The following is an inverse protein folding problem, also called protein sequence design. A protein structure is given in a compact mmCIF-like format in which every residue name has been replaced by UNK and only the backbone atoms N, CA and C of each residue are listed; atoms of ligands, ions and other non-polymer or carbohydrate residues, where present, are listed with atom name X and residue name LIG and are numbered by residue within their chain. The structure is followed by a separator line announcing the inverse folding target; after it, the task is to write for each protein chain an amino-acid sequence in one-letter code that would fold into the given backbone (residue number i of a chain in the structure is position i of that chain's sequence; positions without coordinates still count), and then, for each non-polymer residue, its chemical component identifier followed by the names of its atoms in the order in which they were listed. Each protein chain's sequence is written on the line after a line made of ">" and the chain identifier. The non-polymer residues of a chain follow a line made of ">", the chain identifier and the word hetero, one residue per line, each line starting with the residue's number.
data_IF_716114308924
#
_entry.id   IF_716114308924
#
_cell.length_a   1.000
_cell.length_b   1.000
_cell.length_c   1.000
_cell.angle_alpha   90.00
_cell.angle_beta   90.00
_cell.angle_gamma   90.00
#
_symmetry.space_group_name_H-M   'P 1'
#
loop_
_entity.id
_entity.type
_entity.pdbx_description
1 polymer ?
#
# COMPACT_ATOMS: atom_id res chain seq x y z
N UNK A 1 9.41 2.50 -13.65
CA UNK A 1 8.20 2.34 -13.15
C UNK A 1 6.71 2.35 -13.49
N UNK A 2 5.72 1.63 -12.75
CA UNK A 2 4.35 1.10 -13.24
C UNK A 2 3.40 1.62 -11.94
N UNK A 3 2.95 2.53 -11.46
CA UNK A 3 2.08 2.98 -10.77
C UNK A 3 0.70 2.21 -10.62
N UNK A 4 0.33 1.28 -9.69
CA UNK A 4 -0.70 1.06 -9.52
C UNK A 4 -1.71 0.84 -8.35
N UNK A 5 -3.06 1.17 -8.09
CA UNK A 5 -3.85 0.85 -6.67
C UNK A 5 -3.70 -0.91 -6.44
N UNK A 6 -3.10 -1.38 -4.99
CA UNK A 6 -3.59 -2.09 -4.67
C UNK A 6 -4.80 -2.10 -3.29
N UNK A 7 -5.66 -2.82 -3.78
CA UNK A 7 -7.46 -2.67 -3.40
C UNK A 7 -7.07 -3.37 -2.10
N UNK A 8 -5.69 -4.48 -1.63
CA UNK A 8 -5.56 -5.03 -0.26
C UNK A 8 -5.41 -4.58 0.56
N UNK A 9 -4.50 -3.14 0.68
CA UNK A 9 -3.55 -2.20 1.02
C UNK A 9 -4.18 -0.77 1.08
N UNK A 10 -4.86 -1.05 0.36
CA UNK A 10 -5.76 0.57 -0.20
C UNK A 10 -4.26 1.79 -0.04
N UNK A 11 -3.44 1.03 -1.01
CA UNK A 11 -2.37 1.98 -1.54
C UNK A 11 -1.58 1.69 -2.64
N UNK A 12 -0.89 3.24 -3.01
CA UNK A 12 -0.75 3.30 -4.28
C UNK A 12 0.98 2.48 -4.24
N UNK A 13 1.17 1.81 -5.42
CA UNK A 13 2.09 0.53 -5.42
C UNK A 13 2.72 1.13 -6.32
N UNK A 14 4.22 0.73 -6.62
CA UNK A 14 5.06 0.80 -8.05
C UNK A 14 5.16 -0.87 -8.04
N UNK A 15 4.88 -1.38 -9.46
CA UNK A 15 4.54 -2.71 -10.04
C UNK A 15 5.98 -3.22 -10.07
N UNK A 16 6.41 -2.59 -10.65
CA UNK A 16 8.07 -2.93 -10.75
C UNK A 16 8.92 -3.48 -9.73
N UNK A 17 8.51 -3.06 -8.62
CA UNK A 17 8.93 -3.49 -7.51
C UNK A 17 8.24 -4.75 -6.80
N UNK A 18 9.05 -5.56 -7.10
CA UNK A 18 8.54 -7.16 -6.32
C UNK A 18 7.32 -7.12 -5.38
N UNK A 19 5.86 -7.61 -5.24
CA UNK A 19 5.82 -7.49 -3.84
C UNK A 19 6.35 -8.42 -3.04
N UNK A 20 7.32 -9.17 -3.16
CA UNK A 20 8.07 -10.05 -1.91
C UNK A 20 8.50 -9.01 -0.99
N UNK A 21 8.69 -7.69 -1.62
CA UNK A 21 8.99 -6.19 -0.51
C UNK A 21 8.27 -5.64 0.30
N UNK A 22 6.52 -6.03 -0.42
CA UNK A 22 5.73 -5.27 0.45
C UNK A 22 5.38 -6.43 1.40
N UNK A 23 5.53 -5.70 2.62
CA UNK A 23 5.03 -6.69 4.26
C UNK A 23 3.93 -7.88 4.18
N UNK A 24 2.86 -7.63 2.99
CA UNK A 24 1.53 -8.43 2.13
C UNK A 24 1.85 -9.38 1.06
N UNK A 25 3.48 -9.14 0.54
CA UNK A 25 3.05 -10.30 -0.47
C UNK A 25 3.74 -11.80 0.19
N UNK A 26 3.53 -12.63 -0.37
CA UNK A 26 3.68 -14.18 0.36
C UNK A 26 2.91 -14.70 1.48
N UNK A 27 2.29 -13.71 2.13
CA UNK A 27 0.86 -13.30 2.73
C UNK A 27 -0.18 -13.65 1.91
N UNK A 28 -0.03 -15.08 1.35
CA UNK A 28 -1.61 -15.34 0.74
C UNK A 28 -2.05 -17.05 1.30
N UNK A 29 -3.42 -16.86 2.09
CA UNK A 29 -3.58 -18.21 2.77
C UNK A 29 -3.51 -19.73 1.29
N UNK A 30 -2.86 -20.61 2.11
CA UNK A 30 -3.06 -21.75 1.25
C UNK A 30 -4.70 -21.99 0.35
N UNK A 31 -5.84 -21.81 0.82
CA UNK A 31 -7.08 -21.76 0.90
C UNK A 31 -7.45 -20.19 -0.02
N UNK A 32 -6.76 -19.32 0.37
CA UNK A 32 -7.22 -18.15 -1.04
C UNK A 32 -6.22 -18.42 -2.19
N UNK A 33 -6.78 -18.86 -3.59
CA UNK A 33 -6.67 -19.05 -4.89
C UNK A 33 -7.40 -18.67 -5.62
N UNK A 34 -7.07 -18.11 -7.11
CA UNK A 34 -7.62 -17.28 -8.06
C UNK A 34 -9.01 -17.80 -8.67
N UNK A 35 -9.17 -19.69 -8.60
CA UNK A 35 -10.15 -20.73 -8.68
C UNK A 35 -11.18 -20.57 -7.65
N UNK A 36 -11.15 -19.68 -6.82
CA UNK A 36 -11.99 -20.00 -5.57
C UNK A 36 -12.84 -18.91 -5.15
N UNK A 37 -11.77 -17.84 -5.94
CA UNK A 37 -11.95 -16.10 -5.14
C UNK A 37 -13.16 -15.70 -6.34
N UNK A 38 -14.07 -14.54 -5.58
CA UNK A 38 -15.45 -14.15 -5.67
C UNK A 38 -15.30 -13.36 -7.04
N UNK A 39 -14.24 -12.34 -7.62
CA UNK A 39 -13.53 -11.76 -8.49
C UNK A 39 -13.62 -12.76 -9.80
N UNK A 40 -13.43 -14.08 -9.97
CA UNK A 40 -13.24 -15.26 -10.73
C UNK A 40 -14.51 -14.89 -12.13
N UNK A 41 -14.14 -14.49 -13.26
CA UNK A 41 -14.56 -14.44 -14.44
C UNK A 41 -15.02 -15.53 -15.21
N UNK A 42 -15.36 -16.44 -15.45
CA UNK A 42 -15.40 -17.72 -16.80
C UNK A 42 -15.46 -16.56 -17.73
N UNK A 43 -15.16 -17.14 -18.96
CA UNK A 43 -14.96 -16.64 -20.34
C UNK A 43 -15.02 -17.59 -21.32
N UNK A 44 -16.03 -17.65 -22.52
CA UNK A 44 -16.06 -18.97 -23.38
C UNK A 44 -14.80 -19.07 -23.96
N UNK A 45 -14.46 -19.99 -24.15
CA UNK A 45 -13.32 -20.15 -25.06
C UNK A 45 -11.45 -19.76 -24.73
N UNK A 46 -11.90 -18.67 -23.28
CA UNK A 46 -10.82 -18.12 -22.74
C UNK A 46 -10.10 -18.07 -21.39
N UNK A 47 -8.70 -17.98 -21.39
CA UNK A 47 -8.79 -18.31 -19.71
C UNK A 47 -9.90 -17.30 -18.96
N UNK A 48 -9.99 -17.40 -17.37
CA UNK A 48 -10.74 -16.79 -16.35
C UNK A 48 -9.98 -15.58 -16.47
N UNK A 49 -10.89 -14.94 -15.94
CA UNK A 49 -10.02 -13.50 -15.62
C UNK A 49 -10.95 -12.79 -14.31
N UNK A 50 -9.84 -11.77 -13.80
CA UNK A 50 -9.95 -11.39 -11.91
C UNK A 50 -11.32 -9.96 -12.71
N UNK A 51 -12.01 -9.91 -12.36
CA UNK A 51 -13.13 -9.01 -12.26
C UNK A 51 -12.69 -7.79 -11.49
N UNK A 52 -12.40 -7.55 -10.71
CA UNK A 52 -11.55 -6.70 -9.85
C UNK A 52 -10.27 -5.58 -10.52
N UNK A 53 -9.83 -6.66 -10.94
CA UNK A 53 -8.97 -5.74 -11.86
C UNK A 53 -8.53 -5.72 -13.41
N UNK A 54 -9.90 -6.47 -13.97
CA UNK A 54 -10.46 -6.77 -15.31
C UNK A 54 -8.94 -7.98 -16.18
N UNK A 55 -8.09 -8.34 -15.13
CA UNK A 55 -7.06 -8.98 -15.94
C UNK A 55 -7.50 -10.60 -16.15
N UNK A 56 -6.18 -10.98 -16.66
CA UNK A 56 -6.10 -13.01 -17.05
C UNK A 56 -5.74 -12.98 -15.80
N UNK A 57 -6.51 -13.65 -15.19
CA UNK A 57 -6.14 -15.10 -13.49
C UNK A 57 -4.75 -15.51 -13.74
N UNK A 58 -3.58 -15.60 -13.16
CA UNK A 58 -2.76 -16.12 -12.80
C UNK A 58 -2.69 -17.89 -13.10
N UNK A 59 -1.96 -18.54 -14.04
CA UNK A 59 -1.44 -19.92 -13.46
C UNK A 59 -1.38 -20.85 -12.73
N UNK A 60 -0.41 -20.29 -11.84
CA UNK A 60 -0.38 -20.49 -10.46
C UNK A 60 -1.05 -20.42 -9.15
N UNK A 61 -2.42 -19.49 -9.53
CA UNK A 61 -3.39 -19.40 -8.87
C UNK A 61 -3.59 -18.35 -7.45
N UNK A 62 -2.05 -17.92 -7.86
CA UNK A 62 -1.58 -17.34 -6.47
C UNK A 62 -2.80 -15.28 -6.35
N UNK A 63 -3.41 -14.89 -5.85
CA UNK A 63 -4.07 -14.07 -6.15
C UNK A 63 -3.68 -13.13 -4.75
N UNK A 64 -3.22 -11.53 -4.77
CA UNK A 64 -3.05 -10.75 -3.82
C UNK A 64 -4.10 -9.83 -3.52
N UNK A 65 -5.29 -10.46 -3.89
CA UNK A 65 -6.77 -9.65 -3.70
C UNK A 65 -7.73 -10.63 -2.31
N UNK A 66 -7.65 -11.39 -2.37
CA UNK A 66 -8.14 -12.60 -2.26
C UNK A 66 -9.35 -12.13 -1.23
N UNK A 67 -10.89 -12.09 -2.25
CA UNK A 67 -12.30 -12.22 -1.83
C UNK A 67 -12.14 -10.07 -1.52
N UNK A 68 -10.96 -9.75 -1.42
CA UNK A 68 -11.29 -8.33 -0.88
C UNK A 68 -12.72 -7.50 -1.58
N UNK A 69 -13.58 -6.65 -0.99
CA UNK A 69 -14.31 -5.89 -1.45
C UNK A 69 -13.97 -4.74 -2.12
N UNK A 70 -14.43 -4.44 -3.90
CA UNK A 70 -13.78 -2.72 -4.15
C UNK A 70 -14.52 -1.87 -3.37
N UNK A 71 -13.71 -0.66 -2.72
CA UNK A 71 -14.25 0.19 -2.61
C UNK A 71 -13.96 1.10 -3.37
N UNK A 72 -13.59 1.38 -4.81
CA UNK A 72 -13.40 2.20 -5.50
C UNK A 72 -14.73 2.99 -5.44
N UNK A 73 -14.49 4.40 -5.79
CA UNK A 73 -16.12 4.98 -6.52
C UNK A 73 -16.56 4.74 -7.54
N UNK A 74 -17.78 4.68 -7.55
CA UNK A 74 -18.55 4.42 -9.30
C UNK A 74 -18.00 5.37 -10.16
N UNK A 75 -17.42 6.38 -9.68
CA UNK A 75 -16.79 6.93 -11.14
C UNK A 75 -14.87 7.32 -11.15
N UNK A 76 -14.85 6.16 -10.74
CA UNK A 76 -13.37 5.65 -10.42
C UNK A 76 -12.35 6.76 -9.54
N UNK A 77 -13.15 8.21 -9.32
CA UNK A 77 -11.99 9.27 -8.72
C UNK A 77 -11.53 8.70 -7.09
N UNK A 78 -10.10 9.38 -6.92
CA UNK A 78 -10.08 9.04 -6.13
C UNK A 78 -8.83 10.11 -5.81
N UNK A 79 -8.78 11.13 -4.70
CA UNK A 79 -7.87 11.84 -4.19
C UNK A 79 -7.31 11.16 -3.30
N UNK A 80 -5.86 11.34 -3.65
CA UNK A 80 -4.68 10.28 -2.82
C UNK A 80 -3.76 11.75 -2.11
N UNK A 81 -3.08 10.99 -0.87
CA UNK A 81 -1.82 11.92 -0.96
C UNK A 81 -0.66 11.12 -0.34
N UNK A 82 0.46 11.33 0.53
CA UNK A 82 1.39 10.47 0.50
C UNK A 82 1.33 9.30 1.06
N UNK A 83 0.25 9.28 2.13
CA UNK A 83 0.06 8.46 2.76
C UNK A 83 -0.77 7.38 2.50
N UNK A 84 -1.14 7.41 1.34
CA UNK A 84 -2.15 6.28 0.46
C UNK A 84 -0.70 5.66 -0.38
N UNK A 85 0.47 6.07 -0.18
CA UNK A 85 1.40 5.62 -0.60
C UNK A 85 2.13 4.51 -0.22
N UNK A 86 2.68 2.98 -0.90
CA UNK A 86 3.30 1.98 0.01
C UNK A 86 4.62 2.89 0.44
N UNK A 87 5.04 2.74 1.63
CA UNK A 87 6.81 3.71 1.73
C UNK A 87 7.72 3.03 1.30
N UNK A 88 7.65 1.63 1.15
CA UNK A 88 8.84 1.37 -0.15
C UNK A 88 8.73 2.07 -1.48
N UNK A 89 7.71 1.84 -2.08
CA UNK A 89 7.43 3.41 -3.33
C UNK A 89 8.14 4.77 -3.43
N UNK A 90 7.85 5.57 -2.36
CA UNK A 90 8.28 6.74 -1.72
C UNK A 90 9.89 6.23 -1.51
N UNK A 91 10.35 5.44 -0.92
CA UNK A 91 12.03 5.34 -0.66
C UNK A 91 12.65 5.05 -1.77
N UNK A 92 12.48 4.11 -2.43
CA UNK A 92 12.76 3.50 -3.56
C UNK A 92 12.66 4.47 -4.51
N UNK A 93 12.14 5.27 -5.12
CA UNK A 93 12.40 6.59 -5.89
C UNK A 93 12.82 7.77 -5.29
N UNK A 94 12.96 8.16 -3.58
CA UNK A 94 13.75 8.82 -3.18
C UNK A 94 13.01 10.51 -3.42
N UNK A 95 11.89 10.20 -3.31
CA UNK A 95 10.42 11.86 -3.61
C UNK A 95 9.89 11.50 -2.23
N UNK A 96 9.36 12.30 -2.11
CA UNK A 96 8.32 13.32 -0.55
C UNK A 96 7.45 13.06 -0.90
N UNK A 97 6.46 13.48 -1.91
CA UNK A 97 5.24 13.04 -2.20
C UNK A 97 4.62 12.37 -3.11
N UNK A 98 3.25 12.40 -3.19
CA UNK A 98 2.82 11.45 -4.32
C UNK A 98 2.53 12.24 -5.55
N UNK A 99 2.68 13.38 -5.85
CA UNK A 99 2.71 14.21 -6.76
C UNK A 99 3.93 14.10 -7.23
N UNK A 100 4.97 14.29 -6.63
CA UNK A 100 6.47 13.66 -7.42
C UNK A 100 6.63 12.20 -7.63
N UNK A 101 5.99 11.32 -6.83
CA UNK A 101 6.01 10.39 -7.19
C UNK A 101 5.53 9.69 -8.82
N UNK A 102 4.45 10.61 -9.31
CA UNK A 102 3.69 10.85 -10.39
C UNK A 102 4.73 11.17 -11.52
N UNK A 103 4.72 12.58 -11.27
CA UNK A 103 6.02 12.83 -12.11
C UNK A 103 7.21 12.33 -12.50
N UNK A 104 7.42 11.08 -11.98
CA UNK A 104 8.40 10.30 -12.01
C UNK A 104 8.48 9.09 -12.75
N UNK A 105 6.71 8.96 -13.24
CA UNK A 105 6.23 7.66 -13.63
C UNK A 105 5.93 8.21 -15.01
N UNK A 106 6.71 7.48 -15.93
CA UNK A 106 6.20 7.37 -17.44
C UNK A 106 5.13 6.84 -17.60
N UNK A 107 4.34 5.95 -16.94
CA UNK A 107 2.94 5.33 -17.22
C UNK A 107 2.25 6.21 -15.68
N UNK A 108 2.49 6.80 -15.54
CA UNK A 108 1.26 7.53 -14.27
C UNK A 108 0.12 8.07 -15.39
N UNK A 109 -0.87 7.72 -15.50
CA UNK A 109 -2.17 8.06 -15.72
C UNK A 109 -2.10 9.93 -15.99
N UNK A 110 -3.08 10.19 -16.39
CA UNK A 110 -3.13 12.40 -15.67
C UNK A 110 -3.93 12.48 -14.61
N UNK A 111 -3.11 13.07 -14.01
CA UNK A 111 -3.71 13.59 -12.95
C UNK A 111 -3.70 15.19 -12.30
N UNK A 112 -4.54 14.93 -11.75
CA UNK A 112 -5.15 17.25 -11.07
C UNK A 112 -3.70 17.01 -9.34
N UNK A 113 -2.81 18.00 -9.82
CA UNK A 113 -2.12 18.15 -8.61
C UNK A 113 -3.24 18.61 -7.38
N UNK A 114 -3.50 18.71 -6.34
CA UNK A 114 -3.86 18.95 -4.78
C UNK A 114 -2.21 20.10 -4.70
N UNK A 115 -3.13 21.49 -3.67
CA UNK A 115 -2.50 22.30 -2.71
C UNK A 115 -1.59 21.58 -2.11
N UNK A 116 -1.99 20.77 -1.39
CA UNK A 116 -0.53 19.79 -0.27
C UNK A 116 0.14 18.82 -0.84
N UNK A 117 0.36 18.68 -2.28
CA UNK A 117 0.80 17.69 -2.46
C UNK A 117 0.44 16.59 -3.05
N UNK A 118 -0.61 16.36 -2.40
CA UNK A 118 -1.52 15.07 -3.13
C UNK A 118 -2.47 15.36 -4.34
N UNK A 119 -2.73 14.16 -4.93
CA UNK A 119 -3.52 14.10 -6.15
C UNK A 119 -4.82 13.37 -6.11
N UNK A 120 -5.50 14.00 -7.52
CA UNK A 120 -6.55 13.82 -7.90
C UNK A 120 -6.41 13.09 -9.26
N UNK A 121 -7.13 11.48 -9.16
CA UNK A 121 -6.67 10.99 -10.72
C UNK A 121 -7.49 9.57 -10.38
N UNK A 122 -8.27 9.02 -11.61
CA UNK A 122 -9.03 8.08 -12.05
C UNK A 122 -7.90 6.59 -11.54
N UNK A 123 -8.62 6.09 -10.48
CA UNK A 123 -7.73 4.95 -10.29
C UNK A 123 -7.98 3.83 -11.59
N UNK A 124 -8.72 4.04 -12.28
CA UNK A 124 -8.92 2.67 -12.97
C UNK A 124 -8.24 2.84 -14.23
N UNK A 125 -7.01 4.37 -14.56
CA UNK A 125 -6.61 4.33 -15.19
C UNK A 125 -4.77 3.94 -14.53
N UNK A 126 -4.93 3.73 -13.86
CA UNK A 126 -3.50 3.01 -13.40
C UNK A 126 -3.13 1.94 -13.91
N UNK A 127 -1.93 1.50 -14.15
CA UNK A 127 -1.49 0.37 -14.53
C UNK A 127 -1.99 -0.80 -13.98
N UNK A 128 -2.29 -1.58 -14.84
CA UNK A 128 -2.86 -2.95 -14.10
C UNK A 128 -2.00 -4.20 -14.83
N UNK A 129 -1.40 -5.60 -13.71
CA UNK A 129 -0.75 -6.16 -14.36
C UNK A 129 -0.58 -7.35 -14.63
N UNK A 130 0.11 -7.84 -16.22
CA UNK A 130 -0.84 -8.75 -16.43
C UNK A 130 -0.37 -10.28 -15.45
N UNK A 131 0.08 -10.32 -14.62
CA UNK A 131 0.71 -11.28 -13.80
C UNK A 131 0.62 -10.73 -12.68
N UNK A 132 -0.78 -10.74 -11.21
CA UNK A 132 -0.04 -10.48 -10.09
C UNK A 132 0.60 -11.05 -9.25
N UNK A 133 1.86 -10.38 -8.22
CA UNK A 133 2.11 -10.76 -7.01
C UNK A 133 3.83 -10.98 -7.60
N UNK A 134 4.05 -11.05 -9.21
CA UNK A 134 4.80 -11.17 -10.17
C UNK A 134 5.58 -9.94 -10.41
N UNK A 135 6.71 -9.46 -10.51
CA UNK A 135 8.04 -8.14 -10.76
C UNK A 135 6.97 -8.78 -13.20
N UNK A 136 6.76 -6.95 -13.39
CA UNK A 136 7.00 -6.89 -14.67
C UNK A 136 7.84 -8.03 -15.32
N UNK A 137 9.20 -7.68 -15.13
CA UNK A 137 10.45 -8.70 -15.56
C UNK A 137 10.32 -9.76 -15.35
N UNK A 138 9.35 -10.98 -14.41
CA UNK A 138 9.52 -12.35 -14.17
C UNK A 138 7.86 -12.51 -15.06
N UNK A 139 6.96 -11.36 -15.23
CA UNK A 139 5.72 -12.12 -15.80
C UNK A 139 5.81 -13.58 -16.79
N UNK A 140 6.89 -13.29 -18.02
CA UNK A 140 6.89 -14.57 -18.99
C UNK A 140 6.78 -16.28 -17.77
N UNK A 141 7.90 -15.95 -16.89
CA UNK A 141 8.40 -17.48 -15.90
C UNK A 141 6.71 -17.64 -15.02
N UNK A 142 6.43 -16.80 -14.58
CA UNK A 142 4.64 -16.81 -14.18
C UNK A 142 3.29 -17.04 -14.87
N UNK A 143 3.67 -17.27 -15.98
CA UNK A 143 2.79 -17.49 -16.95
C UNK A 143 2.64 -18.91 -17.49
N UNK A 144 4.18 -19.30 -17.09
CA UNK A 144 4.62 -20.84 -17.23
C UNK A 144 4.80 -22.00 -16.05
N UNK A 145 5.23 -21.49 -14.88
CA UNK A 145 5.36 -21.88 -13.62
C UNK A 145 4.66 -22.32 -12.42
N UNK A 146 4.29 -23.33 -11.32
CA UNK A 146 3.93 -23.34 -10.27
C UNK A 146 4.04 -22.53 -9.29
N UNK A 147 3.28 -21.94 -8.35
CA UNK A 147 3.13 -20.90 -7.43
C UNK A 147 4.48 -21.09 -6.43
N UNK A 148 5.36 -20.18 -6.30
CA UNK A 148 6.30 -19.87 -5.46
C UNK A 148 5.71 -20.22 -3.77
N UNK A 149 5.82 -21.35 -2.84
CA UNK A 149 5.53 -22.13 -2.00
C UNK A 149 5.92 -21.17 -0.69
N UNK A 150 5.14 -19.60 -1.00
CA UNK A 150 5.36 -19.23 0.87
C UNK A 150 4.56 -19.85 1.77
N UNK A 151 5.23 -19.79 3.29
CA UNK A 151 4.58 -20.17 4.64
C UNK A 151 3.66 -18.86 4.61
N UNK A 152 2.55 -19.13 5.33
CA UNK A 152 1.55 -18.16 5.86
C UNK A 152 2.08 -17.92 7.26
N UNK A 153 2.46 -16.48 7.94
CA UNK A 153 2.85 -16.53 9.39
C UNK A 153 2.12 -15.97 9.96
N UNK A 154 1.99 -15.87 11.25
CA UNK A 154 1.69 -14.97 12.27
C UNK A 154 1.55 -13.95 12.11
N UNK A 155 2.46 -13.13 12.25
CA UNK A 155 2.57 -11.89 11.12
C UNK A 155 1.71 -11.62 10.07
N UNK A 156 2.17 -12.38 9.24
CA UNK A 156 0.98 -12.04 7.66
C UNK A 156 -0.33 -12.19 8.41
N UNK A 157 -0.80 -12.80 8.83
CA UNK A 157 -2.00 -12.85 9.34
C UNK A 157 -2.32 -11.53 10.18
N UNK A 158 -1.48 -10.85 11.38
CA UNK A 158 -1.73 -9.70 12.01
C UNK A 158 -1.88 -8.23 10.86
N UNK A 159 -0.72 -8.52 9.61
CA UNK A 159 -1.07 -7.19 9.05
C UNK A 159 -2.05 -7.71 8.29
N UNK A 160 -2.70 -8.40 7.74
CA UNK A 160 -3.61 -8.72 7.12
C UNK A 160 -4.91 -8.22 7.60
N UNK A 161 -5.36 -8.69 8.80
CA UNK A 161 -6.29 -8.52 9.40
C UNK A 161 -6.19 -7.42 11.05
N UNK A 162 -5.33 -6.93 11.03
CA UNK A 162 -4.70 -5.99 12.13
C UNK A 162 -5.81 -4.67 11.54
N UNK A 163 -5.79 -3.92 12.76
CA UNK A 163 -6.37 -2.34 12.52
C UNK A 163 -5.69 -1.89 11.29
N UNK A 164 -5.90 -0.84 10.46
CA UNK A 164 -4.84 -0.18 10.15
C UNK A 164 -4.19 0.61 10.43
N UNK A 165 -2.63 0.14 11.03
CA UNK A 165 -2.03 0.52 11.95
C UNK A 165 -1.52 2.49 11.17
N UNK A 166 -1.62 2.39 9.89
CA UNK A 166 -1.71 3.90 9.52
C UNK A 166 -2.34 4.51 10.41
N UNK A 167 -3.84 4.41 10.35
CA UNK A 167 -5.13 4.75 11.04
C UNK A 167 -4.56 5.27 12.31
N UNK A 168 -4.02 4.44 12.90
CA UNK A 168 -3.30 4.39 14.27
C UNK A 168 -2.59 5.46 14.95
N UNK A 169 -1.06 5.52 13.63
CA UNK A 169 -0.08 6.17 14.21
C UNK A 169 0.22 6.95 13.20
N UNK A 170 -0.93 7.26 12.19
CA UNK A 170 -0.24 9.29 11.00
C UNK A 170 -0.95 9.80 11.83
N UNK A 171 -1.93 9.95 12.50
CA UNK A 171 -2.69 11.18 13.29
C UNK A 171 -1.26 11.75 14.34
N UNK A 172 -0.59 10.63 14.85
CA UNK A 172 0.43 11.13 15.94
C UNK A 172 1.62 11.90 15.00
N UNK A 173 1.66 11.33 13.72
CA UNK A 173 2.63 11.66 13.08
C UNK A 173 2.58 13.35 12.83
N UNK A 174 1.28 13.31 12.41
CA UNK A 174 0.84 14.46 11.28
C UNK A 174 0.44 15.80 12.61
N UNK A 175 -0.16 15.32 14.05
CA UNK A 175 0.13 16.28 14.59
C UNK A 175 1.42 16.52 15.60
N UNK A 176 2.58 15.92 15.55
CA UNK A 176 3.92 16.33 15.78
C UNK A 176 4.26 16.99 14.59
N UNK A 177 4.26 16.79 13.48
CA UNK A 177 4.61 17.44 12.08
C UNK A 177 3.95 19.06 11.90
N UNK A 178 2.98 19.03 12.39
CA UNK A 178 2.03 20.28 12.20
C UNK A 178 2.35 21.21 13.33
N UNK A 179 2.53 20.94 14.17
CA UNK A 179 3.01 21.31 15.67
C UNK A 179 3.89 21.97 15.54
N UNK A 180 5.04 21.48 14.84
CA UNK A 180 6.54 21.95 14.48
C UNK A 180 6.63 22.85 13.09
N UNK A 181 5.50 22.69 12.22
CA UNK A 181 5.32 23.74 11.35
C UNK A 181 4.60 25.09 11.59
N UNK A 182 3.88 24.90 12.57
CA UNK A 182 3.03 25.69 13.19
C UNK A 182 4.07 26.55 14.23
N UNK A 183 4.88 25.89 15.14
CA UNK A 183 5.72 26.34 16.20
C UNK A 183 4.91 26.10 17.54
N UNK A 184 3.29 25.77 17.44
CA UNK A 184 3.28 25.23 18.73
C UNK A 184 3.27 24.22 19.86
N UNK A 185 5.05 23.23 19.70
CA UNK A 185 5.80 22.41 19.94
C UNK A 185 6.09 22.24 21.13
N UNK A 186 5.32 22.93 22.29
CA UNK A 186 5.05 23.47 23.75
C UNK A 186 5.82 22.30 24.58
N UNK A 187 6.06 22.48 25.50
CA UNK A 187 6.47 21.24 26.72
C UNK A 187 5.44 20.77 26.88
N UNK A 188 3.79 21.42 27.06
CA UNK A 188 2.88 20.56 27.22
C UNK A 188 2.20 19.84 26.44
N UNK A 189 2.52 20.31 24.98
CA UNK A 189 2.09 19.67 23.82
C UNK A 189 3.06 18.73 23.38
N UNK A 190 3.85 18.67 23.84
CA UNK A 190 5.32 17.21 23.48
C UNK A 190 4.77 16.31 24.69
N UNK A 191 4.32 16.69 25.58
CA UNK A 191 4.05 15.81 26.77
C UNK A 191 2.58 14.90 26.26
N UNK A 192 1.71 15.78 25.79
CA UNK A 192 0.71 14.87 25.41
C UNK A 192 0.51 14.14 24.30
N UNK A 193 1.57 14.40 23.23
CA UNK A 193 1.76 13.43 21.81
C UNK A 193 3.00 12.52 22.35
N UNK A 194 3.65 12.76 23.44
CA UNK A 194 4.63 11.55 24.33
C UNK A 194 3.28 10.57 24.58
N UNK A 195 2.60 10.65 25.39
CA UNK A 195 1.47 10.03 25.79
C UNK A 195 0.76 9.17 25.36
N UNK A 196 0.17 9.83 23.55
CA UNK A 196 -0.02 9.11 22.68
C UNK A 196 0.22 8.11 22.04
N UNK A 197 1.53 8.57 21.67
CA UNK A 197 2.64 7.80 21.39
C UNK A 197 3.24 6.54 21.85
N UNK A 198 3.02 6.42 23.28
CA UNK A 198 3.07 5.19 24.11
C UNK A 198 2.04 4.71 24.78
N UNK A 199 0.80 5.12 24.13
CA UNK A 199 -0.46 4.25 23.96
C UNK A 199 -1.08 3.59 22.96
N UNK A 200 -0.18 3.41 22.05
CA UNK A 200 0.06 2.74 20.60
C UNK A 200 0.20 1.65 20.90
N UNK A 201 0.69 1.14 22.36
CA UNK A 201 1.23 -0.46 22.40
C UNK A 201 1.87 -0.85 21.58
N UNK A 202 2.27 -2.38 21.58
CA UNK A 202 3.28 -3.30 20.69
C UNK A 202 2.61 -3.34 19.02
N UNK A 203 3.51 -2.45 18.34
CA UNK A 203 3.29 -2.10 16.30
C UNK A 203 4.47 -3.43 16.45
N UNK A 204 3.92 -3.61 15.01
CA UNK A 204 4.85 -4.33 13.59
C UNK A 204 6.50 -3.69 13.98
N UNK A 205 6.98 -4.47 13.59
CA UNK A 205 8.59 -3.37 14.13
C UNK A 205 8.87 -2.55 12.75
N UNK A 206 8.36 -2.59 11.73
CA UNK A 206 8.34 -1.12 10.43
C UNK A 206 7.14 0.28 11.06
N UNK A 207 6.25 -0.20 11.84
CA UNK A 207 5.49 0.60 12.66
C UNK A 207 5.92 1.36 13.85
N UNK A 208 6.81 0.31 14.37
CA UNK A 208 6.98 0.64 16.03
C UNK A 208 8.96 1.63 15.42
N UNK A 209 9.22 1.44 14.22
CA UNK A 209 10.68 2.26 14.50
C UNK A 209 9.62 3.77 14.40
N UNK A 210 8.90 3.82 13.29
CA UNK A 210 8.44 5.34 13.11
C UNK A 210 8.16 5.48 14.22
N UNK A 211 7.18 4.98 15.21
CA UNK A 211 6.96 5.77 16.69
C UNK A 211 8.16 6.04 17.36
N UNK A 212 9.18 5.38 17.34
CA UNK A 212 10.19 5.31 17.91
C UNK A 212 11.33 6.53 17.64
N UNK A 213 11.34 6.78 16.24
CA UNK A 213 11.53 8.33 15.52
C UNK A 213 10.99 9.54 16.51
N UNK A 214 9.17 9.18 16.12
CA UNK A 214 8.36 10.60 16.81
C UNK A 214 9.04 10.68 18.26
N UNK A 215 9.43 9.45 19.21
CA UNK A 215 9.13 9.59 20.86
C UNK A 215 10.50 10.37 20.98
N UNK A 216 11.60 10.01 19.94
CA UNK A 216 12.79 10.65 19.66
C UNK A 216 12.91 12.07 19.37
N UNK A 217 12.07 12.88 18.70
CA UNK A 217 11.86 13.87 18.31
C UNK A 217 11.17 14.42 19.51
N UNK A 218 10.11 14.36 20.12
CA UNK A 218 8.85 14.93 21.26
C UNK A 218 10.06 14.64 22.70
N UNK A 219 10.95 14.28 22.42
CA UNK A 219 11.85 13.95 24.01
C UNK A 219 13.01 14.98 23.89
N UNK A 220 13.72 15.25 22.53
CA UNK A 220 14.63 16.13 22.37
C UNK A 220 14.20 17.73 22.55
N UNK A 221 14.48 18.54 23.16
CA UNK A 221 14.02 19.71 23.40
C UNK A 221 14.55 20.83 22.62
N UNK A 222 15.36 20.34 21.38
CA UNK A 222 16.19 21.11 20.71
C UNK A 222 15.87 20.92 19.20
N UNK A 223 14.63 20.12 19.23
CA UNK A 223 13.88 20.02 17.48
C UNK A 223 12.77 20.62 17.16
#
# INVERSE_FOLDING_TARGET
>A
MCLQWCHTTHQLIDNDIACTHCALSGALRPDQRCDTCRHRVERDGKPPMCRLTSMGLPLSGGCCHANIVSDTPDDGIMWLDTDDVAPSALAHHRVATIAALFERSPTAPGYTATVDGGVEVNIEDLARPEVYGVPAPDWDAALGRERPQFVWTDAAEAIATGPRYSDTVMPLIDAISQAQASGTLTLERRAELLAEARALGPLPDTWASIVNEAIEILEDPSS
#
